data_IF_090198603388
#
_entry.id   IF_090198603388
#
_cell.length_a   1.000
_cell.length_b   1.000
_cell.length_c   1.000
_cell.angle_alpha   90.00
_cell.angle_beta   90.00
_cell.angle_gamma   90.00
#
_symmetry.space_group_name_H-M   'P 1'
#
loop_
_entity.id
_entity.type
_entity.pdbx_description
1 polymer ?
#
# COMPACT_ATOMS: atom_id res chain seq x y z
N UNK A 1 3.09 -27.80 1.26
CA UNK A 1 2.69 -26.30 0.26
C UNK A 1 2.22 -25.51 0.86
N UNK A 2 2.11 -24.58 1.25
CA UNK A 2 1.36 -23.43 1.97
C UNK A 2 1.23 -22.52 0.61
N UNK A 3 -0.75 -22.91 1.05
CA UNK A 3 -0.82 -21.87 -0.15
C UNK A 3 -1.31 -20.75 0.22
N UNK A 4 -0.50 -20.32 -0.93
CA UNK A 4 -0.15 -18.49 -0.36
C UNK A 4 -1.48 -17.64 -0.46
N UNK A 5 -2.29 -17.15 0.50
CA UNK A 5 -3.38 -16.15 0.17
C UNK A 5 -3.35 -15.59 -1.01
N UNK A 6 -4.28 -15.08 -1.64
CA UNK A 6 -4.61 -14.83 -2.93
C UNK A 6 -4.37 -12.87 -2.25
N UNK A 7 -4.72 -13.03 -1.09
CA UNK A 7 -4.84 -11.50 -0.19
C UNK A 7 -3.52 -11.29 0.82
N UNK A 8 -3.02 -9.97 1.14
CA UNK A 8 -1.98 -10.06 2.25
C UNK A 8 -3.13 -10.52 3.44
N UNK A 9 -1.33 -11.01 4.80
CA UNK A 9 -2.27 -11.15 6.00
C UNK A 9 -2.16 -9.45 6.53
N UNK A 10 -3.19 -9.59 7.61
CA UNK A 10 -2.54 -8.59 8.62
C UNK A 10 -1.28 -8.23 9.35
N UNK A 11 -0.86 -9.28 9.51
CA UNK A 11 0.66 -9.03 10.14
C UNK A 11 1.41 -8.83 8.54
N UNK A 12 1.24 -8.89 7.77
CA UNK A 12 2.34 -8.38 6.27
C UNK A 12 1.49 -7.11 5.64
N UNK A 13 0.25 -6.67 6.19
CA UNK A 13 -0.04 -5.26 6.11
C UNK A 13 0.57 -4.14 7.30
N UNK A 14 0.74 -5.07 8.06
CA UNK A 14 1.35 -4.10 8.97
C UNK A 14 2.76 -4.36 8.87
N UNK A 15 3.37 -4.81 8.72
CA UNK A 15 5.04 -5.18 8.30
C UNK A 15 5.06 -4.26 6.78
N UNK A 16 4.56 -3.63 5.82
CA UNK A 16 4.12 -3.33 4.94
C UNK A 16 4.17 -1.12 5.37
N UNK A 17 3.84 -1.48 6.11
CA UNK A 17 2.92 -0.08 6.74
C UNK A 17 2.93 0.73 7.77
N UNK A 18 4.74 -0.04 8.94
CA UNK A 18 5.03 -0.04 9.73
C UNK A 18 5.58 1.41 9.91
N UNK A 19 5.93 2.38 10.71
CA UNK A 19 4.81 2.71 12.14
C UNK A 19 3.56 2.54 11.95
N UNK A 20 2.76 2.48 11.12
CA UNK A 20 1.47 2.99 11.48
C UNK A 20 0.36 1.94 11.35
N UNK A 21 -0.42 2.00 12.29
CA UNK A 21 -1.17 0.94 13.73
C UNK A 21 -2.46 1.22 13.52
N UNK A 22 -3.02 2.44 12.46
CA UNK A 22 -4.30 2.66 12.23
C UNK A 22 -4.65 1.82 11.24
N UNK A 23 -5.69 1.48 10.94
CA UNK A 23 -6.12 0.33 9.85
C UNK A 23 -6.37 1.56 8.77
N UNK A 24 -7.06 2.69 9.06
CA UNK A 24 -7.31 3.70 7.73
C UNK A 24 -6.29 4.47 7.12
N UNK A 25 -5.23 4.46 8.39
CA UNK A 25 -3.74 5.32 7.80
C UNK A 25 -3.25 4.11 7.09
N UNK A 26 -3.44 2.89 7.10
CA UNK A 26 -2.41 2.16 6.63
C UNK A 26 -3.29 1.28 5.00
N UNK A 27 -4.14 1.67 4.99
CA UNK A 27 -5.30 2.38 3.89
C UNK A 27 -4.48 2.76 3.03
N UNK A 28 -4.72 4.03 3.35
CA UNK A 28 -4.28 5.85 2.73
C UNK A 28 -2.81 4.98 2.02
N UNK A 29 -1.87 4.99 3.26
CA UNK A 29 -0.24 4.26 2.87
C UNK A 29 -0.29 3.33 1.57
N UNK A 30 -0.94 2.29 1.92
CA UNK A 30 -0.92 0.65 0.82
C UNK A 30 -1.64 1.94 -0.54
N UNK A 31 -2.58 2.69 -0.60
CA UNK A 31 -3.26 3.52 -1.50
C UNK A 31 -2.32 4.05 -2.35
N UNK A 32 -1.37 4.90 -1.68
CA UNK A 32 -0.38 5.18 -1.79
C UNK A 32 0.82 4.43 -2.81
N UNK A 33 1.23 3.62 -2.07
CA UNK A 33 2.27 2.53 -2.36
C UNK A 33 1.74 1.83 -3.64
N UNK A 34 0.84 1.59 -4.36
CA UNK A 34 -0.07 0.95 -4.72
C UNK A 34 -0.18 1.64 -6.46
N UNK A 35 -0.57 3.26 -5.64
CA UNK A 35 -0.98 3.76 -6.73
C UNK A 35 -2.62 3.91 -7.28
N UNK A 36 -3.47 3.35 -6.12
CA UNK A 36 -4.60 3.17 -6.40
C UNK A 36 -5.37 4.24 -5.98
N UNK A 37 -6.48 4.80 -6.29
CA UNK A 37 -7.44 5.63 -5.43
C UNK A 37 -8.30 5.46 -3.83
N UNK A 38 -8.25 3.77 -4.16
CA UNK A 38 -9.16 3.51 -3.01
C UNK A 38 -8.86 1.45 -2.85
N UNK A 39 -8.44 0.92 -1.63
CA UNK A 39 -8.24 -0.16 -1.75
C UNK A 39 -9.83 -0.56 -0.97
N UNK A 40 -10.55 -1.59 -1.34
CA UNK A 40 -12.16 -2.49 -0.40
C UNK A 40 -11.61 -2.32 0.77
N UNK A 41 -11.99 -2.71 1.81
CA UNK A 41 -11.97 -3.22 3.31
C UNK A 41 -12.73 -4.23 3.57
N UNK A 42 -12.28 -5.03 4.66
CA UNK A 42 -13.32 -5.95 5.28
C UNK A 42 -14.21 -5.32 6.36
N UNK A 43 -14.96 -5.76 6.68
CA UNK A 43 -16.14 -5.51 8.04
C UNK A 43 -15.18 -5.47 9.29
N UNK A 44 -14.11 -5.80 9.19
CA UNK A 44 -13.02 -5.48 10.10
C UNK A 44 -12.33 -4.48 10.23
N UNK A 45 -12.26 -3.65 9.01
CA UNK A 45 -11.67 -2.48 8.73
C UNK A 45 -10.27 -2.79 8.18
N UNK A 46 -9.73 -3.77 8.03
CA UNK A 46 -8.53 -4.13 7.30
C UNK A 46 -8.68 -3.64 6.03
N UNK A 47 -7.13 -3.41 5.04
CA UNK A 47 -7.41 -3.26 4.04
C UNK A 47 -7.61 -4.41 2.87
N UNK A 48 -8.71 -4.80 2.35
CA UNK A 48 -8.06 -6.36 1.33
C UNK A 48 -6.77 -5.67 -0.11
N UNK A 49 -5.53 -5.92 0.40
CA UNK A 49 -5.03 -6.15 -0.91
C UNK A 49 -4.05 -7.49 -1.10
N UNK A 50 -4.89 -7.25 -2.81
CA UNK A 50 -4.14 -8.78 -3.25
C UNK A 50 -2.41 -8.82 -3.50
N UNK A 51 -1.99 -10.17 -3.10
CA UNK A 51 -0.94 -10.93 -2.91
C UNK A 51 0.01 -10.07 -4.19
N UNK A 52 -0.26 -10.38 -5.72
CA UNK A 52 -0.28 -10.06 -7.16
C UNK A 52 -0.07 -8.46 -7.47
N UNK A 53 -1.24 -7.83 -6.56
CA UNK A 53 -1.08 -6.52 -7.15
C UNK A 53 0.37 -5.69 -6.39
N UNK A 54 -0.19 -6.09 -4.59
CA UNK A 54 0.87 -5.69 -4.03
C UNK A 54 2.48 -6.20 -5.06
N UNK A 55 3.21 -7.40 -5.43
CA UNK A 55 3.99 -7.52 -5.93
C UNK A 55 4.79 -6.74 -7.05
N UNK A 56 3.60 -7.01 -7.73
CA UNK A 56 3.37 -5.98 -9.44
C UNK A 56 3.87 -4.77 -9.38
N UNK A 57 2.85 -4.11 -7.82
CA UNK A 57 3.41 -2.48 -7.89
C UNK A 57 4.45 -2.24 -7.32
N UNK A 58 5.00 -2.83 -6.01
CA UNK A 58 5.75 -2.94 -5.21
C UNK A 58 7.13 -3.06 -5.67
N UNK A 59 7.27 -3.95 -6.74
CA UNK A 59 8.32 -4.21 -7.49
C UNK A 59 8.58 -3.14 -8.90
N UNK A 60 7.55 -2.57 -9.19
CA UNK A 60 7.77 -1.05 -10.47
C UNK A 60 7.58 0.10 -9.39
N UNK A 61 7.70 0.29 -8.06
CA UNK A 61 7.59 1.65 -7.29
C UNK A 61 9.17 1.82 -7.41
N UNK A 62 10.50 0.54 -7.41
CA UNK A 62 11.81 0.62 -7.44
C UNK A 62 12.10 1.35 -9.10
N UNK A 63 11.07 1.42 -10.01
CA UNK A 63 11.50 1.67 -11.32
C UNK A 63 10.33 2.73 -11.65
N UNK A 64 10.49 4.21 -11.08
CA UNK A 64 9.80 5.54 -11.44
C UNK A 64 8.59 6.00 -10.44
N UNK A 65 9.01 6.67 -9.96
CA UNK A 65 7.92 8.48 -10.39
C UNK A 65 9.00 9.63 -9.66
N UNK A 66 9.52 10.17 -10.81
CA UNK A 66 9.87 11.45 -10.04
C UNK A 66 9.03 12.42 -9.22
N UNK A 67 8.78 12.86 -8.00
CA UNK A 67 8.16 13.30 -7.50
C UNK A 67 8.21 14.58 -8.28
N UNK A 68 7.41 15.25 -9.28
CA UNK A 68 7.00 16.42 -9.43
C UNK A 68 6.15 17.32 -8.69
N UNK A 69 6.71 17.97 -8.17
CA UNK A 69 5.99 18.85 -7.27
C UNK A 69 7.49 19.77 -6.94
N UNK A 70 7.77 20.44 -7.76
CA UNK A 70 8.23 21.67 -7.80
C UNK A 70 7.32 22.45 -6.86
N UNK A 71 7.91 22.63 -5.18
CA UNK A 71 7.46 23.43 -4.35
C UNK A 71 8.63 24.92 -4.15
N UNK A 72 8.21 25.88 -4.87
CA UNK A 72 8.73 27.06 -5.33
C UNK A 72 8.62 28.04 -3.57
N UNK A 73 9.36 28.14 -2.82
CA UNK A 73 8.70 28.67 -1.74
C UNK A 73 9.42 30.57 -1.95
N UNK A 74 10.17 31.03 -2.95
CA UNK A 74 10.61 31.72 -3.08
C UNK A 74 9.87 32.76 -4.05
N UNK A 75 9.32 33.98 -2.83
CA UNK A 75 9.41 35.58 -3.70
C UNK A 75 10.14 35.96 -3.14
#
# INVERSE_FOLDING_TARGET
MAVASPFLTEAEIDQLTSPVKQHAAQARRLCALLGVKDLPRRPDGLPIVGRALAEERLNQVGSKRPASNAFNWSK
#
